data_IF_847733839989
#
_entry.id   IF_847733839989
#
_cell.length_a   1.000
_cell.length_b   1.000
_cell.length_c   1.000
_cell.angle_alpha   90.00
_cell.angle_beta   90.00
_cell.angle_gamma   90.00
#
_symmetry.space_group_name_H-M   'P 1'
#
loop_
_entity.id
_entity.type
_entity.pdbx_description
1 polymer ?
#
# COMPACT_ATOMS: atom_id res chain seq x y z
N UNK A 1 -4.55 19.16 -3.00
CA UNK A 1 -3.91 19.27 -4.18
C UNK A 1 -2.73 18.48 -4.48
N UNK A 2 -2.67 18.87 -5.61
CA UNK A 2 -1.38 17.53 -6.46
C UNK A 2 0.18 18.17 -6.27
N UNK A 3 1.07 17.83 -5.87
CA UNK A 3 2.58 17.69 -5.73
C UNK A 3 3.22 19.04 -6.65
N UNK A 4 3.75 19.93 -6.57
CA UNK A 4 4.04 20.94 -7.05
C UNK A 4 5.39 20.36 -8.22
N UNK A 5 5.83 19.35 -7.96
CA UNK A 5 7.09 18.52 -9.01
C UNK A 5 6.07 18.25 -9.74
N UNK A 6 4.56 17.34 -10.25
CA UNK A 6 4.11 17.29 -11.14
C UNK A 6 3.43 18.05 -12.13
N UNK A 7 4.15 18.08 -13.64
CA UNK A 7 3.70 19.17 -14.29
C UNK A 7 2.08 18.73 -15.27
N UNK A 8 1.71 17.35 -15.31
CA UNK A 8 0.59 17.18 -15.82
C UNK A 8 -0.07 16.18 -14.70
N UNK A 9 -0.55 16.27 -13.69
CA UNK A 9 -1.02 15.08 -12.94
C UNK A 9 -2.36 14.52 -13.18
N UNK A 10 -3.02 15.03 -14.13
CA UNK A 10 -4.03 14.60 -14.44
C UNK A 10 -4.91 13.90 -16.16
N UNK A 11 -4.81 12.63 -16.00
CA UNK A 11 -5.09 11.84 -17.27
C UNK A 11 -6.55 11.23 -17.31
N UNK A 12 -7.26 11.63 -18.64
CA UNK A 12 -8.52 11.37 -18.37
C UNK A 12 -8.35 10.20 -20.08
N UNK A 13 -9.36 9.34 -19.66
CA UNK A 13 -9.27 8.38 -20.60
C UNK A 13 -10.99 8.20 -20.41
N UNK A 14 -11.41 8.01 -21.84
CA UNK A 14 -13.01 7.50 -22.16
C UNK A 14 -13.52 6.65 -23.17
N UNK A 15 -14.28 6.18 -22.97
CA UNK A 15 -14.89 4.74 -23.90
C UNK A 15 -16.48 4.81 -23.90
N UNK A 16 -16.91 4.80 -25.28
CA UNK A 16 -18.22 4.97 -25.23
C UNK A 16 -19.10 3.27 -25.16
N UNK A 17 -18.14 2.36 -25.01
CA UNK A 17 -18.82 1.32 -24.68
C UNK A 17 -19.96 1.16 -23.22
N UNK A 18 -21.06 0.58 -23.66
CA UNK A 18 -21.72 0.38 -22.25
C UNK A 18 -20.81 -0.46 -21.17
N UNK A 19 -20.76 -0.31 -20.14
CA UNK A 19 -20.76 -0.91 -18.87
C UNK A 19 -21.40 -1.40 -17.87
N UNK A 20 -21.57 -1.98 -17.47
CA UNK A 20 -22.32 -2.71 -16.79
C UNK A 20 -23.97 -1.98 -15.99
N UNK A 21 -24.36 -2.29 -17.49
CA UNK A 21 -25.77 -1.41 -17.71
C UNK A 21 -26.10 0.13 -16.87
N UNK A 22 -24.99 0.50 -16.70
CA UNK A 22 -25.23 2.21 -15.94
C UNK A 22 -24.82 3.11 -17.06
N UNK A 23 -25.81 4.15 -16.86
CA UNK A 23 -25.69 5.32 -17.61
C UNK A 23 -24.44 5.67 -17.90
N UNK A 24 -23.82 5.99 -17.42
CA UNK A 24 -22.16 6.85 -17.01
C UNK A 24 -21.58 5.97 -15.82
N UNK A 25 -20.15 5.50 -15.90
CA UNK A 25 -19.44 5.40 -15.03
C UNK A 25 -18.14 6.02 -15.39
N UNK A 26 -17.93 6.29 -14.28
CA UNK A 26 -16.19 6.57 -13.63
C UNK A 26 -14.94 5.65 -12.89
N UNK A 27 -13.83 5.77 -12.80
CA UNK A 27 -13.24 4.96 -12.06
C UNK A 27 -11.63 6.25 -11.91
N UNK A 28 -11.78 6.86 -10.61
CA UNK A 28 -10.34 7.35 -10.42
C UNK A 28 -9.30 6.30 -10.12
N UNK A 29 -8.21 6.61 -10.39
CA UNK A 29 -6.92 5.84 -10.13
C UNK A 29 -6.12 7.07 -9.27
N UNK A 30 -5.83 6.77 -8.30
CA UNK A 30 -4.94 8.58 -7.65
C UNK A 30 -3.65 7.53 -7.07
N UNK A 31 -2.42 8.36 -6.77
CA UNK A 31 -1.47 7.62 -6.13
C UNK A 31 -1.20 9.31 -5.21
N UNK A 32 -1.78 9.18 -3.62
CA UNK A 32 -1.76 9.70 -2.73
C UNK A 32 -1.17 9.16 -1.53
N UNK A 33 -0.84 10.09 -0.15
CA UNK A 33 -0.69 9.97 1.04
C UNK A 33 -1.83 9.36 1.77
N UNK A 34 -3.09 8.89 1.19
CA UNK A 34 -4.15 8.42 1.89
C UNK A 34 -4.26 6.96 2.60
N UNK A 35 -3.03 6.38 1.98
CA UNK A 35 -2.38 4.95 2.28
C UNK A 35 -1.51 4.86 3.71
N UNK A 36 -0.50 5.75 3.63
CA UNK A 36 0.34 5.80 4.66
C UNK A 36 -0.48 5.53 6.18
N UNK A 37 -0.97 6.08 6.37
CA UNK A 37 -1.62 5.60 7.53
C UNK A 37 -1.90 4.31 8.31
N UNK A 38 -2.74 3.77 7.21
CA UNK A 38 -3.18 2.30 6.90
C UNK A 38 -2.01 1.49 7.04
N UNK A 39 -0.93 1.50 5.89
CA UNK A 39 0.45 1.58 6.12
C UNK A 39 0.96 1.04 7.78
N UNK A 40 1.13 2.32 8.20
CA UNK A 40 2.02 2.36 8.84
C UNK A 40 0.92 1.57 10.80
N UNK A 41 -0.37 1.45 10.58
CA UNK A 41 -1.11 0.83 11.82
C UNK A 41 -0.90 -0.52 11.54
N UNK A 42 -0.91 -1.09 9.92
CA UNK A 42 -1.10 -2.35 9.74
C UNK A 42 0.66 -2.90 10.63
N UNK A 43 1.63 -1.98 9.79
CA UNK A 43 2.85 -2.29 10.51
C UNK A 43 3.41 -2.23 11.88
N UNK A 44 2.64 -1.76 12.93
CA UNK A 44 2.49 -1.57 14.41
C UNK A 44 2.18 -2.91 14.99
N UNK A 45 0.99 -3.23 14.05
CA UNK A 45 0.45 -4.58 14.77
C UNK A 45 1.16 -6.06 14.51
N UNK A 46 1.69 -5.89 12.73
CA UNK A 46 2.69 -6.84 12.37
C UNK A 46 3.99 -7.43 13.11
N UNK A 47 4.60 -6.24 13.81
CA UNK A 47 5.74 -5.86 14.74
C UNK A 47 5.20 -6.18 15.93
N UNK A 48 4.22 -5.92 16.24
CA UNK A 48 3.93 -6.51 17.94
C UNK A 48 3.36 -8.24 18.03
N UNK A 49 2.76 -8.69 16.64
CA UNK A 49 2.47 -9.72 16.72
C UNK A 49 4.16 -11.16 16.34
N UNK A 50 5.18 -10.23 15.58
CA UNK A 50 6.04 -10.59 15.27
C UNK A 50 7.19 -11.33 16.42
N UNK A 51 7.20 -10.18 17.52
CA UNK A 51 7.85 -9.71 18.33
C UNK A 51 7.47 -11.44 19.64
N UNK A 52 6.38 -10.85 19.86
CA UNK A 52 5.78 -11.92 20.73
C UNK A 52 5.72 -13.38 20.04
N UNK A 53 6.09 -13.77 19.05
CA UNK A 53 6.58 -15.01 18.19
C UNK A 53 4.66 -15.48 17.37
N UNK A 54 3.57 -14.72 17.69
CA UNK A 54 2.67 -15.14 17.14
C UNK A 54 2.72 -15.51 15.84
N UNK A 55 2.10 -16.86 15.72
CA UNK A 55 1.86 -17.70 14.66
C UNK A 55 3.07 -17.74 13.64
N UNK A 56 4.47 -17.78 13.67
CA UNK A 56 5.43 -17.58 13.08
C UNK A 56 5.93 -18.81 12.55
N UNK A 57 5.82 -19.96 13.36
CA UNK A 57 5.90 -21.53 13.09
C UNK A 57 4.59 -21.44 11.61
N UNK A 58 3.72 -21.53 11.96
CA UNK A 58 2.72 -21.58 10.63
C UNK A 58 3.81 -21.06 8.96
N UNK A 59 4.54 -20.19 9.18
CA UNK A 59 5.45 -19.54 8.19
C UNK A 59 6.83 -20.20 7.83
N UNK A 60 6.87 -20.53 9.27
CA UNK A 60 8.47 -21.26 9.11
C UNK A 60 8.05 -22.73 8.43
N UNK A 61 6.98 -23.19 8.69
CA UNK A 61 6.88 -24.43 7.92
C UNK A 61 6.58 -25.01 6.15
N UNK A 62 6.82 -23.41 5.47
CA UNK A 62 6.51 -23.27 4.49
C UNK A 62 7.89 -22.50 3.88
N UNK A 63 8.98 -22.19 4.57
CA UNK A 63 10.50 -21.69 4.29
C UNK A 63 10.08 -20.59 4.59
N UNK A 64 9.57 -19.75 5.29
CA UNK A 64 9.50 -18.29 5.59
C UNK A 64 10.05 -17.97 6.93
N UNK A 65 11.35 -17.30 6.75
CA UNK A 65 12.19 -17.33 8.43
C UNK A 65 11.59 -15.81 8.79
N UNK A 66 12.78 -16.10 10.22
CA UNK A 66 12.47 -14.72 10.97
C UNK A 66 12.83 -13.26 9.57
N UNK A 67 14.22 -14.11 9.19
CA UNK A 67 15.09 -12.93 8.34
C UNK A 67 13.91 -12.32 7.13
N UNK A 68 13.10 -12.80 7.04
CA UNK A 68 12.05 -12.72 5.85
C UNK A 68 11.02 -11.26 6.38
N UNK A 69 10.53 -11.68 7.40
CA UNK A 69 9.77 -10.79 7.89
C UNK A 69 10.41 -9.49 8.71
N UNK A 70 11.77 -9.51 9.00
CA UNK A 70 12.57 -8.47 9.30
C UNK A 70 12.61 -7.39 8.13
N UNK A 71 13.12 -7.99 7.03
CA UNK A 71 13.49 -7.66 5.63
C UNK A 71 11.97 -6.82 5.38
N UNK A 72 11.06 -7.61 5.23
CA UNK A 72 9.69 -7.35 5.07
C UNK A 72 9.32 -5.58 5.48
N UNK A 73 9.57 -5.62 6.73
CA UNK A 73 9.48 -4.14 7.54
C UNK A 73 10.28 -3.07 7.80
N UNK A 74 11.62 -3.63 7.12
CA UNK A 74 12.29 -2.66 6.63
C UNK A 74 11.95 -1.80 5.08
N UNK A 75 11.57 -2.79 4.10
CA UNK A 75 10.79 -2.36 2.94
C UNK A 75 9.77 -1.34 3.51
N UNK A 76 8.32 -1.82 4.04
CA UNK A 76 7.52 -0.98 4.69
C UNK A 76 7.96 0.50 5.31
N UNK A 77 8.47 0.17 5.99
CA UNK A 77 8.91 1.64 6.80
C UNK A 77 9.62 2.58 5.92
N UNK A 78 10.46 2.07 4.66
CA UNK A 78 10.73 3.21 3.61
C UNK A 78 9.86 3.34 2.98
N UNK A 79 9.23 2.37 2.66
CA UNK A 79 8.05 3.02 1.64
C UNK A 79 7.09 4.43 2.15
N UNK A 80 6.53 3.74 3.72
CA UNK A 80 6.39 4.70 4.55
C UNK A 80 6.66 6.30 4.72
N UNK A 81 8.10 6.25 5.14
CA UNK A 81 9.08 7.80 4.85
C UNK A 81 9.57 8.52 3.61
N UNK A 82 9.10 7.35 2.19
CA UNK A 82 9.25 7.46 1.34
C UNK A 82 8.09 8.82 0.49
N UNK A 83 6.64 8.20 1.03
CA UNK A 83 5.80 8.75 0.90
C UNK A 83 5.49 10.27 2.03
N UNK A 84 5.62 9.89 2.62
CA UNK A 84 6.26 11.10 4.00
C UNK A 84 6.77 12.19 3.95
N UNK A 85 7.81 12.02 3.06
CA UNK A 85 8.39 12.87 2.69
C UNK A 85 8.03 13.45 1.37
N UNK A 86 7.14 13.10 0.47
CA UNK A 86 6.79 13.84 -0.60
C UNK A 86 6.19 14.76 -0.35
#
# INVERSE_FOLDING_TARGET
MYTDWSVDPFRCYTSAANFNSYDKTATLISNSKAMVQTLASTMDKAYDMFSHGAYLHQYERFGVDREFFQQAFLRIDQITQNYQAL
#
